data_IF_319280771528
#
_entry.id   IF_319280771528
#
_cell.length_a   1.000
_cell.length_b   1.000
_cell.length_c   1.000
_cell.angle_alpha   90.00
_cell.angle_beta   90.00
_cell.angle_gamma   90.00
#
_symmetry.space_group_name_H-M   'P 1'
#
loop_
_entity.id
_entity.type
_entity.pdbx_description
1 polymer ?
#
# COMPACT_ATOMS: atom_id res chain seq x y z
N UNK A 1 -16.93 0.39 -6.61
CA UNK A 1 -17.85 -0.44 -6.60
C UNK A 1 -17.40 -1.60 -5.31
N UNK A 2 -16.27 -2.38 -4.96
CA UNK A 2 -15.76 -2.58 -4.02
C UNK A 2 -16.09 -1.77 -2.20
N UNK A 3 -16.10 -0.75 -2.58
CA UNK A 3 -15.95 0.15 -1.05
C UNK A 3 -18.02 0.12 -0.52
N UNK A 4 -18.78 0.58 -2.35
CA UNK A 4 -20.03 0.37 -1.83
C UNK A 4 -20.54 -1.15 -1.64
N UNK A 5 -20.02 -2.07 -2.08
CA UNK A 5 -20.23 -3.73 -1.60
C UNK A 5 -20.05 -4.33 -0.08
N UNK A 6 -18.69 -3.15 0.69
CA UNK A 6 -18.46 -3.66 2.14
C UNK A 6 -19.13 -2.63 2.80
N UNK A 7 -19.78 -1.74 2.57
CA UNK A 7 -21.07 -0.68 3.44
C UNK A 7 -22.41 -1.45 2.56
N UNK A 8 -22.44 -1.84 1.79
CA UNK A 8 -23.81 -2.17 1.90
C UNK A 8 -24.37 -3.69 2.14
N UNK A 9 -22.97 -4.59 2.75
CA UNK A 9 -23.16 -6.02 3.44
C UNK A 9 -23.44 -5.49 4.97
N UNK A 10 -22.61 -4.52 5.38
CA UNK A 10 -23.17 -4.14 6.45
C UNK A 10 -24.39 -3.82 6.98
N UNK A 11 -25.14 -3.10 6.22
CA UNK A 11 -26.13 -2.78 6.08
C UNK A 11 -27.37 -3.81 5.94
N UNK A 12 -26.85 -4.71 4.85
CA UNK A 12 -28.16 -5.56 4.31
C UNK A 12 -28.09 -6.73 5.40
N UNK A 13 -27.11 -7.43 6.45
CA UNK A 13 -26.84 -8.18 7.19
C UNK A 13 -27.86 -8.20 8.46
N UNK A 14 -28.15 -6.83 8.93
CA UNK A 14 -28.95 -5.93 9.88
C UNK A 14 -29.95 -5.82 9.94
N UNK A 15 -30.35 -5.72 8.65
CA UNK A 15 -31.96 -5.11 8.08
C UNK A 15 -32.63 -6.84 7.58
N UNK A 16 -31.65 -7.80 7.20
CA UNK A 16 -32.38 -8.78 6.70
C UNK A 16 -32.80 -10.11 7.73
N UNK A 17 -33.81 -10.91 7.20
CA UNK A 17 -34.44 -12.46 7.99
C UNK A 17 -32.83 -13.05 8.16
N UNK A 18 -32.64 -14.21 9.01
CA UNK A 18 -31.17 -15.23 8.86
C UNK A 18 -31.48 -16.02 8.00
N UNK A 19 -32.27 -16.16 6.90
CA UNK A 19 -32.49 -17.15 5.85
C UNK A 19 -31.86 -16.47 4.77
N UNK A 20 -32.36 -15.32 4.74
CA UNK A 20 -31.62 -14.41 3.74
C UNK A 20 -30.70 -13.56 3.74
N UNK A 21 -29.82 -13.67 4.87
CA UNK A 21 -28.62 -12.79 5.06
C UNK A 21 -27.21 -14.28 4.71
N UNK A 22 -28.03 -15.60 5.51
CA UNK A 22 -27.09 -17.00 4.66
C UNK A 22 -27.31 -17.14 3.35
N UNK A 23 -28.05 -16.92 2.67
CA UNK A 23 -28.39 -17.03 0.82
C UNK A 23 -27.31 -15.88 0.31
N UNK A 24 -28.13 -15.27 1.07
CA UNK A 24 -26.55 -13.58 0.48
C UNK A 24 -25.09 -14.01 0.94
N UNK A 25 -24.95 -14.60 1.97
CA UNK A 25 -23.70 -15.13 2.19
C UNK A 25 -22.92 -15.81 1.43
N UNK A 26 -24.01 -17.21 0.94
CA UNK A 26 -23.40 -18.42 -0.02
C UNK A 26 -23.35 -18.02 -1.59
N UNK A 27 -24.30 -16.91 -2.02
CA UNK A 27 -24.56 -16.50 -3.12
C UNK A 27 -22.84 -15.72 -3.35
N UNK A 28 -22.29 -14.53 -2.02
CA UNK A 28 -20.97 -13.92 -2.44
C UNK A 28 -19.70 -15.07 -2.73
N UNK A 29 -20.01 -15.99 -1.74
CA UNK A 29 -19.06 -17.51 -1.78
C UNK A 29 -18.88 -18.21 -3.22
N UNK A 30 -20.31 -18.36 -3.26
CA UNK A 30 -19.93 -18.69 -5.20
C UNK A 30 -19.47 -18.11 -5.97
N UNK A 31 -20.34 -16.36 -6.06
CA UNK A 31 -19.58 -15.65 -7.12
C UNK A 31 -17.90 -15.55 -7.00
N UNK A 32 -17.51 -15.46 -5.85
CA UNK A 32 -16.27 -15.44 -5.54
C UNK A 32 -15.49 -16.11 -6.02
N UNK A 33 -15.80 -17.84 -5.88
CA UNK A 33 -14.75 -18.87 -6.23
C UNK A 33 -15.39 -18.93 -7.85
N UNK A 34 -16.25 -18.40 -8.45
CA UNK A 34 -16.65 -18.32 -9.54
C UNK A 34 -15.33 -17.60 -10.34
N UNK A 35 -14.94 -16.70 -9.85
CA UNK A 35 -14.33 -15.36 -10.55
C UNK A 35 -13.13 -15.45 -10.05
N UNK A 36 -12.06 -16.51 -9.36
CA UNK A 36 -11.13 -16.81 -9.14
C UNK A 36 -10.64 -18.06 -9.94
N UNK A 37 -11.49 -19.07 -9.91
CA UNK A 37 -12.08 -19.90 -11.19
C UNK A 37 -11.74 -19.26 -12.94
N UNK A 38 -12.25 -18.19 -13.02
CA UNK A 38 -12.34 -17.46 -14.31
C UNK A 38 -11.26 -17.06 -14.42
N UNK A 39 -10.26 -16.46 -13.50
CA UNK A 39 -9.42 -15.58 -13.41
C UNK A 39 -7.68 -16.71 -13.46
N UNK A 40 -8.04 -17.89 -13.14
CA UNK A 40 -6.98 -19.16 -13.05
C UNK A 40 -7.30 -19.63 -14.84
N UNK A 41 -8.27 -19.71 -15.29
CA UNK A 41 -8.65 -20.12 -16.44
C UNK A 41 -9.00 -21.73 -16.65
N UNK A 42 -9.43 -22.03 -15.10
CA UNK A 42 -10.25 -23.46 -14.19
C UNK A 42 -11.57 -23.28 -15.00
N UNK A 43 -12.35 -24.36 -15.38
CA UNK A 43 -13.01 -24.71 -15.61
C UNK A 43 -14.24 -25.45 -14.91
N UNK A 44 -13.78 -26.53 -14.39
CA UNK A 44 -14.01 -27.25 -13.51
C UNK A 44 -13.65 -27.17 -12.05
N UNK A 45 -14.60 -27.19 -11.30
CA UNK A 45 -14.13 -27.54 -9.39
C UNK A 45 -13.00 -28.18 -9.37
N UNK A 46 -13.14 -29.32 -9.63
CA UNK A 46 -12.29 -30.29 -9.50
C UNK A 46 -10.76 -29.81 -9.53
N UNK A 47 -10.36 -28.84 -10.77
CA UNK A 47 -9.10 -28.81 -10.86
C UNK A 47 -8.83 -27.81 -10.24
N UNK A 48 -9.46 -26.96 -9.72
CA UNK A 48 -9.01 -26.31 -8.57
C UNK A 48 -8.90 -27.27 -6.91
N UNK A 49 -9.85 -27.52 -6.87
CA UNK A 49 -9.91 -28.44 -5.26
C UNK A 49 -8.16 -29.23 -5.61
N UNK A 50 -7.76 -28.96 -4.15
CA UNK A 50 -6.26 -30.20 -3.84
C UNK A 50 -5.24 -29.75 -5.33
N UNK A 51 -5.11 -27.84 -5.98
CA UNK A 51 -4.35 -28.09 -7.02
C UNK A 51 -3.34 -28.07 -6.47
N UNK A 52 -3.01 -27.66 -5.31
CA UNK A 52 -2.07 -27.38 -4.50
C UNK A 52 -0.88 -25.94 -5.15
N UNK A 53 -1.80 -25.07 -5.70
CA UNK A 53 -0.94 -23.69 -5.64
C UNK A 53 -1.06 -22.64 -4.77
N UNK A 54 -1.48 -23.20 -3.59
CA UNK A 54 -1.43 -22.42 -2.33
C UNK A 54 -0.49 -22.92 -1.76
N UNK A 55 0.45 -22.18 -0.70
CA UNK A 55 1.52 -22.42 0.39
C UNK A 55 0.86 -21.82 1.83
N UNK A 56 0.77 -22.84 2.49
CA UNK A 56 0.83 -22.34 3.95
C UNK A 56 1.78 -21.63 4.74
N UNK A 57 1.12 -20.24 5.01
CA UNK A 57 2.14 -19.19 5.97
C UNK A 57 1.34 -19.37 7.15
N UNK A 58 2.89 -19.12 8.59
CA UNK A 58 2.19 -18.85 9.44
C UNK A 58 1.73 -20.33 10.54
N UNK A 59 1.21 -21.30 9.87
CA UNK A 59 0.49 -22.42 10.79
C UNK A 59 1.46 -23.66 10.89
N UNK A 60 1.77 -24.38 12.16
CA UNK A 60 2.57 -25.04 12.94
C UNK A 60 2.75 -25.93 12.03
N UNK A 61 4.04 -27.01 11.75
CA UNK A 61 3.63 -27.94 10.83
C UNK A 61 2.97 -28.89 11.86
N UNK A 62 3.05 -28.92 12.60
CA UNK A 62 1.91 -30.44 13.15
C UNK A 62 0.84 -30.33 12.84
N UNK A 63 -0.05 -28.82 12.66
CA UNK A 63 -1.43 -29.00 11.86
C UNK A 63 -1.17 -28.65 10.30
N UNK A 64 -0.05 -28.58 9.55
CA UNK A 64 0.32 -29.14 8.29
C UNK A 64 0.16 -30.25 7.62
N UNK A 65 1.23 -31.05 8.55
CA UNK A 65 1.47 -32.56 8.38
C UNK A 65 0.35 -33.34 8.53
N UNK A 66 -1.19 -33.22 9.62
CA UNK A 66 -2.47 -33.85 9.89
C UNK A 66 -3.62 -33.27 8.66
N UNK A 67 -3.40 -31.95 8.76
CA UNK A 67 -4.84 -31.81 7.63
C UNK A 67 -4.65 -31.36 6.33
N UNK A 68 -3.16 -30.99 6.09
CA UNK A 68 -2.82 -30.14 5.21
C UNK A 68 -1.78 -30.98 3.94
N UNK A 69 -1.98 -32.25 4.23
CA UNK A 69 -0.81 -33.36 3.75
C UNK A 69 -0.33 -32.44 2.21
N UNK A 70 1.04 -32.51 2.06
CA UNK A 70 1.35 -32.65 0.87
C UNK A 70 1.58 -30.62 0.72
N UNK A 71 0.59 -29.90 1.60
CA UNK A 71 1.12 -28.48 0.80
C UNK A 71 1.79 -27.92 1.42
N UNK A 72 2.40 -26.97 0.44
CA UNK A 72 4.00 -26.50 1.00
C UNK A 72 3.52 -25.81 1.84
N UNK A 73 4.44 -25.38 3.22
CA UNK A 73 4.70 -24.36 4.23
C UNK A 73 6.32 -24.19 4.32
N UNK A 74 6.49 -23.29 4.16
CA UNK A 74 7.85 -22.52 4.76
C UNK A 74 8.05 -21.59 6.11
N UNK A 75 7.02 -21.04 6.29
CA UNK A 75 6.54 -20.85 7.37
C UNK A 75 5.67 -20.55 8.72
N UNK A 76 5.95 -21.72 9.67
CA UNK A 76 5.80 -22.02 10.92
C UNK A 76 5.25 -21.08 11.58
N UNK A 77 3.87 -21.42 12.02
CA UNK A 77 3.35 -20.61 13.48
C UNK A 77 2.23 -20.92 14.48
N UNK A 78 1.13 -20.56 14.35
CA UNK A 78 0.31 -20.63 14.84
C UNK A 78 -0.62 -22.52 15.20
N UNK A 79 -0.53 -22.94 16.32
CA UNK A 79 -1.07 -23.96 16.58
C UNK A 79 -2.27 -24.61 16.50
N UNK A 80 -3.18 -25.29 16.48
CA UNK A 80 -4.58 -25.65 16.58
C UNK A 80 -5.11 -24.73 18.31
N UNK A 81 -4.49 -24.80 19.01
CA UNK A 81 -4.39 -24.31 20.23
C UNK A 81 -5.08 -22.81 19.61
N UNK A 82 -3.55 -22.07 19.56
CA UNK A 82 -4.10 -20.75 19.03
C UNK A 82 -5.41 -20.56 18.47
N UNK A 83 -5.35 -21.27 17.34
CA UNK A 83 -6.85 -21.32 16.40
C UNK A 83 -7.88 -21.45 17.20
N UNK A 84 -7.97 -22.67 18.23
CA UNK A 84 -9.16 -22.36 19.13
C UNK A 84 -8.89 -21.29 19.98
N UNK A 85 -8.05 -20.98 20.55
CA UNK A 85 -8.11 -19.70 21.57
C UNK A 85 -8.79 -18.29 20.70
N UNK A 86 -8.46 -18.40 19.04
CA UNK A 86 -9.23 -16.93 18.75
C UNK A 86 -10.71 -17.37 18.02
N UNK A 87 -10.67 -18.58 18.33
CA UNK A 87 -12.05 -18.39 17.49
C UNK A 87 -13.05 -18.25 18.83
N UNK A 88 -12.68 -18.76 20.38
CA UNK A 88 -13.26 -18.49 21.54
C UNK A 88 -13.60 -17.43 21.74
N UNK A 89 -12.27 -15.84 21.65
CA UNK A 89 -12.33 -14.72 21.89
C UNK A 89 -13.15 -14.09 21.33
N UNK A 90 -13.07 -14.61 19.28
CA UNK A 90 -14.12 -13.95 18.60
C UNK A 90 -15.91 -14.41 19.22
N UNK A 91 -16.11 -15.85 19.65
CA UNK A 91 -17.07 -16.02 19.93
C UNK A 91 -17.89 -15.15 21.21
N UNK A 92 -17.08 -15.72 22.33
CA UNK A 92 -16.97 -14.41 23.62
C UNK A 92 -17.66 -13.44 23.10
N UNK A 93 -16.74 -12.25 22.17
CA UNK A 93 -17.33 -11.06 22.02
C UNK A 93 -18.45 -10.83 21.45
N UNK A 94 -18.76 -12.02 20.04
CA UNK A 94 -19.81 -12.08 19.38
C UNK A 94 -21.46 -12.03 20.51
N UNK A 95 -21.00 -13.14 21.21
CA UNK A 95 -22.15 -13.66 22.27
C UNK A 95 -22.53 -13.29 23.45
N UNK A 96 -21.21 -12.19 24.35
CA UNK A 96 -21.55 -11.81 25.50
C UNK A 96 -22.22 -12.13 26.13
N UNK A 97 -21.64 -13.13 27.37
CA UNK A 97 -22.51 -13.74 28.08
C UNK A 97 -23.18 -13.19 28.98
N UNK A 98 -22.72 -11.62 29.53
CA UNK A 98 -23.45 -11.19 30.23
C UNK A 98 -24.73 -10.45 29.85
N UNK A 99 -24.57 -10.32 28.53
CA UNK A 99 -25.52 -9.22 27.44
C UNK A 99 -25.38 -7.81 27.92
N UNK A 100 -24.20 -7.17 28.29
CA UNK A 100 -23.91 -5.97 28.58
C UNK A 100 -23.61 -4.77 27.54
N UNK A 101 -22.82 -5.80 26.19
CA UNK A 101 -22.95 -4.45 25.16
C UNK A 101 -23.83 -4.51 24.30
N UNK A 102 -24.20 -3.39 24.16
CA UNK A 102 -25.53 -2.78 23.06
C UNK A 102 -24.46 -2.43 22.03
N UNK A 103 -23.56 -2.23 21.59
CA UNK A 103 -22.75 -1.88 20.35
C UNK A 103 -22.88 -2.75 19.20
N UNK A 104 -23.90 -3.32 18.04
CA UNK A 104 -23.78 -4.08 17.92
C UNK A 104 -22.92 -3.63 16.03
N UNK A 105 -22.04 -2.45 16.32
CA UNK A 105 -21.56 -2.41 15.15
C UNK A 105 -19.81 -3.37 15.26
N UNK A 106 -19.54 -3.37 14.09
CA UNK A 106 -18.29 -4.31 13.83
C UNK A 106 -17.38 -3.07 14.37
N UNK A 107 -16.54 -3.81 15.27
CA UNK A 107 -14.96 -3.25 15.47
C UNK A 107 -14.19 -3.27 14.15
N UNK A 108 -13.51 -1.85 13.86
CA UNK A 108 -12.41 -1.38 13.39
C UNK A 108 -11.13 -1.68 13.78
N UNK A 109 -10.28 -2.73 13.57
CA UNK A 109 -8.87 -2.64 14.05
C UNK A 109 -7.97 -1.37 13.66
N UNK A 110 -8.50 -0.42 12.93
CA UNK A 110 -7.97 0.66 12.33
C UNK A 110 -6.62 0.26 11.28
N UNK A 111 -6.64 -0.97 10.85
CA UNK A 111 -5.61 -0.99 9.42
C UNK A 111 -5.51 -0.19 8.44
N UNK A 112 -6.76 -0.21 7.66
CA UNK A 112 -6.72 0.43 6.68
C UNK A 112 -7.05 2.20 6.86
N UNK A 113 -7.45 2.73 7.78
CA UNK A 113 -7.97 3.85 8.29
C UNK A 113 -7.49 4.17 9.60
N UNK A 114 -6.63 4.98 10.05
CA UNK A 114 -6.40 6.16 11.37
C UNK A 114 -7.88 6.01 11.74
N UNK A 115 -7.51 5.33 13.41
CA UNK A 115 -8.85 5.47 14.23
C UNK A 115 -8.26 5.58 15.79
N UNK A 116 -8.72 6.74 16.43
CA UNK A 116 -7.79 7.11 17.66
C UNK A 116 -8.07 5.58 18.44
N UNK A 117 -6.73 5.39 19.58
CA UNK A 117 -6.54 3.83 20.27
C UNK A 117 -6.41 3.25 19.52
N UNK A 118 -6.79 3.02 18.40
CA UNK A 118 -6.61 1.39 17.90
C UNK A 118 -4.91 1.15 16.85
N UNK A 119 -5.03 0.78 15.75
CA UNK A 119 -3.84 0.47 15.33
C UNK A 119 -2.88 2.01 14.87
N UNK A 120 -1.95 2.11 15.01
CA UNK A 120 -0.97 3.21 14.65
C UNK A 120 -0.25 3.59 13.50
N UNK A 121 -0.70 4.76 13.02
CA UNK A 121 -0.20 5.26 11.84
C UNK A 121 1.05 5.95 11.65
N UNK A 122 2.27 5.68 10.46
CA UNK A 122 3.33 6.43 10.42
C UNK A 122 2.56 8.15 10.36
N UNK A 123 1.47 7.69 9.24
CA UNK A 123 0.63 8.91 8.40
C UNK A 123 -0.63 9.34 9.22
N UNK A 124 -0.79 9.73 10.15
CA UNK A 124 -1.82 9.89 11.03
C UNK A 124 -1.73 11.42 10.90
N UNK A 125 -3.27 12.16 11.43
CA UNK A 125 -3.59 13.44 11.16
C UNK A 125 -2.90 14.34 12.00
N UNK A 126 -1.66 14.01 13.04
CA UNK A 126 -0.90 15.27 13.22
C UNK A 126 0.23 14.99 12.32
N UNK A 127 0.96 14.11 11.66
CA UNK A 127 2.08 13.42 10.94
C UNK A 127 1.40 14.16 9.62
N UNK A 128 0.44 14.62 9.11
CA UNK A 128 -0.32 14.94 8.02
C UNK A 128 0.15 16.78 8.09
N UNK A 129 -1.15 16.57 9.30
CA UNK A 129 -1.13 18.28 9.39
C UNK A 129 0.50 19.22 9.41
N UNK A 130 1.51 18.14 9.98
CA UNK A 130 2.13 19.16 10.25
C UNK A 130 3.13 19.63 8.99
N UNK A 131 3.10 18.30 8.51
CA UNK A 131 3.98 18.01 6.89
C UNK A 131 3.11 19.51 6.08
N UNK A 132 1.88 19.26 5.51
CA UNK A 132 0.91 19.80 4.82
C UNK A 132 1.21 21.27 5.74
N UNK A 133 1.14 21.84 6.67
CA UNK A 133 1.85 23.42 7.41
C UNK A 133 3.05 23.79 7.06
N UNK A 134 3.92 22.75 7.26
CA UNK A 134 5.52 23.29 6.79
C UNK A 134 5.75 23.40 5.43
N UNK A 135 4.99 22.64 4.45
CA UNK A 135 5.06 23.00 2.85
C UNK A 135 4.66 23.57 2.45
N UNK A 136 3.49 24.15 3.14
CA UNK A 136 2.47 25.29 2.46
C UNK A 136 2.94 26.66 3.05
N UNK A 137 3.36 26.55 4.09
CA UNK A 137 3.97 28.08 4.55
C UNK A 137 5.35 28.24 4.20
N UNK A 138 6.25 27.19 3.42
CA UNK A 138 7.41 27.13 3.51
C UNK A 138 8.49 27.10 5.46
N UNK A 139 7.81 26.65 5.74
CA UNK A 139 8.49 26.55 7.54
C UNK A 139 9.05 25.84 7.99
N UNK A 140 10.45 25.99 7.66
CA UNK A 140 11.61 24.69 8.48
C UNK A 140 11.53 24.68 10.03
N UNK A 141 11.05 25.25 10.52
CA UNK A 141 11.15 25.23 11.89
C UNK A 141 9.28 24.30 11.98
N UNK A 142 8.16 24.60 11.45
CA UNK A 142 7.51 23.24 11.59
C UNK A 142 7.91 21.88 10.78
N UNK A 143 8.63 22.10 9.73
CA UNK A 143 9.26 20.72 9.37
C UNK A 143 10.12 20.15 10.14
N UNK A 144 10.64 20.74 11.22
CA UNK A 144 12.34 20.50 12.43
C UNK A 144 10.96 19.79 13.01
N UNK A 145 9.73 20.20 13.69
CA UNK A 145 8.60 19.60 14.36
C UNK A 145 8.01 18.05 13.75
N UNK A 146 7.72 17.95 12.77
CA UNK A 146 7.45 16.92 12.00
C UNK A 146 8.64 16.33 12.02
N UNK A 147 9.68 16.13 11.60
CA UNK A 147 11.01 15.32 11.29
C UNK A 147 11.26 14.84 12.66
N UNK A 148 11.11 15.90 14.43
CA UNK A 148 11.46 14.87 15.81
C UNK A 148 10.19 14.01 15.78
N UNK A 149 8.72 14.65 15.28
CA UNK A 149 7.77 13.42 16.06
C UNK A 149 8.04 11.94 15.31
N UNK A 150 8.57 12.31 13.65
CA UNK A 150 8.28 10.94 13.27
C UNK A 150 9.64 9.85 13.56
N UNK A 151 10.91 10.73 13.50
CA UNK A 151 12.09 10.23 13.60
C UNK A 151 12.35 9.84 15.24
N UNK A 152 11.29 10.31 16.22
CA UNK A 152 11.92 10.29 17.93
C UNK A 152 10.70 10.07 18.67
N UNK A 153 9.35 10.60 18.69
CA UNK A 153 8.53 10.76 19.12
C UNK A 153 7.81 9.56 19.35
N UNK A 154 7.23 8.99 17.84
CA UNK A 154 6.12 7.91 16.88
C UNK A 154 6.92 6.72 17.80
N UNK A 155 6.01 5.81 18.22
CA UNK A 155 6.19 3.79 18.00
C UNK A 155 6.76 3.74 16.73
N UNK A 156 7.93 3.03 16.16
CA UNK A 156 8.16 2.51 15.18
C UNK A 156 6.98 1.77 14.79
N UNK A 157 6.57 1.91 13.53
CA UNK A 157 5.17 1.30 13.01
C UNK A 157 5.40 0.85 11.60
N UNK A 158 7.15 1.00 11.02
CA UNK A 158 7.69 0.09 10.33
C UNK A 158 8.89 -0.45 10.43
N UNK A 159 9.39 -1.47 9.58
CA UNK A 159 10.98 -1.93 9.98
C UNK A 159 12.08 -0.65 9.99
N UNK A 160 11.80 0.40 8.91
CA UNK A 160 12.89 0.87 9.28
C UNK A 160 12.69 2.14 10.19
N UNK A 161 11.81 2.01 11.02
CA UNK A 161 11.57 3.13 12.39
C UNK A 161 12.30 1.86 13.46
N UNK A 162 12.76 0.81 13.12
CA UNK A 162 13.27 -0.36 14.21
C UNK A 162 14.64 -0.23 13.84
N UNK A 163 15.41 0.46 12.30
CA UNK A 163 16.92 0.66 12.17
C UNK A 163 17.21 1.70 12.55
N UNK A 164 18.98 1.76 12.87
CA UNK A 164 19.60 2.79 13.02
C UNK A 164 20.73 3.07 12.65
N UNK A 165 21.60 4.48 12.13
CA UNK A 165 22.46 4.07 11.12
C UNK A 165 23.97 3.63 12.14
N UNK A 166 24.50 2.93 11.64
CA UNK A 166 26.16 2.25 12.90
C UNK A 166 27.27 3.80 12.24
N UNK A 167 26.88 4.63 12.93
CA UNK A 167 27.85 5.38 13.37
C UNK A 167 29.17 5.41 13.16
N UNK A 168 29.89 5.69 13.12
CA UNK A 168 32.00 5.98 13.08
C UNK A 168 31.94 6.17 14.60
N UNK A 169 32.93 6.49 15.23
CA UNK A 169 33.44 7.25 16.76
C UNK A 169 34.29 7.95 15.65
N UNK A 170 34.54 8.26 14.88
CA UNK A 170 35.01 10.00 14.24
C UNK A 170 34.09 9.62 12.95
N UNK A 171 34.16 11.27 12.66
CA UNK A 171 33.10 11.31 11.32
C UNK A 171 34.28 11.76 10.13
N UNK A 172 34.25 11.87 9.31
CA UNK A 172 34.78 12.37 8.09
C UNK A 172 34.45 13.74 8.48
N UNK A 173 35.61 14.62 7.74
CA UNK A 173 35.85 15.52 7.22
C UNK A 173 34.72 16.30 6.31
N UNK A 174 34.02 17.51 7.01
CA UNK A 174 32.86 17.81 5.94
C UNK A 174 33.33 18.32 4.75
N UNK A 175 34.50 18.66 4.14
CA UNK A 175 35.29 18.78 3.06
C UNK A 175 35.70 17.53 2.15
N UNK A 176 35.42 16.29 2.71
CA UNK A 176 35.21 14.85 2.25
C UNK A 176 34.02 14.52 1.60
N UNK A 177 33.02 15.35 2.45
CA UNK A 177 31.41 14.45 2.56
C UNK A 177 31.11 15.12 1.16
N UNK A 178 29.94 14.31 0.44
CA UNK A 178 29.63 14.28 -0.95
C UNK A 178 28.53 15.67 -0.30
N UNK A 179 28.03 16.41 -1.73
CA UNK A 179 27.72 17.94 -1.62
C UNK A 179 26.02 17.24 -1.82
N UNK A 180 25.30 18.11 -1.40
CA UNK A 180 23.83 17.37 -1.61
C UNK A 180 23.61 17.58 -3.03
N UNK A 181 23.87 18.46 -3.69
CA UNK A 181 23.42 18.64 -5.12
C UNK A 181 23.91 17.39 -5.88
N UNK A 182 24.99 16.62 -5.60
CA UNK A 182 25.71 15.36 -5.97
C UNK A 182 24.65 13.91 -5.63
N UNK A 183 24.52 14.18 -4.30
CA UNK A 183 23.34 13.51 -3.69
C UNK A 183 22.59 13.34 -4.47
N UNK A 184 21.26 14.65 -4.45
CA UNK A 184 20.11 14.52 -4.88
C UNK A 184 20.07 14.16 -6.36
N UNK A 185 21.22 14.39 -7.18
CA UNK A 185 20.98 13.63 -8.77
C UNK A 185 20.68 12.19 -8.81
N UNK A 186 21.06 11.41 -7.77
CA UNK A 186 20.78 9.80 -7.86
C UNK A 186 19.44 9.93 -7.40
N UNK A 187 18.54 10.39 -6.58
CA UNK A 187 17.27 10.56 -6.21
C UNK A 187 16.09 10.44 -7.36
N UNK A 188 15.19 9.54 -7.26
CA UNK A 188 14.61 9.31 -8.06
C UNK A 188 13.15 8.92 -7.38
N UNK A 189 11.46 9.64 -8.18
CA UNK A 189 10.56 8.96 -7.66
C UNK A 189 9.99 7.70 -8.32
N UNK A 190 9.17 7.38 -7.47
CA UNK A 190 8.28 5.60 -7.66
C UNK A 190 7.87 6.53 -8.75
N UNK A 191 7.67 5.03 -9.80
CA UNK A 191 7.20 5.15 -10.99
C UNK A 191 5.08 5.31 -10.42
N UNK A 192 4.86 6.10 -10.97
CA UNK A 192 3.47 6.93 -10.82
C UNK A 192 2.86 6.72 -12.14
N UNK A 193 1.00 6.47 -12.71
CA UNK A 193 1.20 6.88 -14.12
C UNK A 193 0.13 8.02 -14.13
N UNK A 194 0.04 8.78 -14.53
CA UNK A 194 -1.01 9.51 -15.22
C UNK A 194 -2.15 9.03 -15.21
N UNK A 195 -3.28 9.25 -14.20
CA UNK A 195 -4.54 8.73 -14.08
C UNK A 195 -4.61 7.30 -12.76
N UNK A 196 -3.54 7.66 -12.18
CA UNK A 196 -3.86 6.80 -10.68
C UNK A 196 -3.56 8.24 -9.56
N UNK A 197 -3.10 9.03 -10.52
CA UNK A 197 -2.76 10.21 -9.33
C UNK A 197 -3.04 11.78 -10.27
N UNK A 198 -3.52 12.82 -10.05
CA UNK A 198 -4.14 14.29 -10.94
C UNK A 198 -3.22 14.53 -11.79
N UNK A 199 -2.97 15.38 -12.90
CA UNK A 199 -2.29 15.95 -13.48
C UNK A 199 -1.08 17.13 -12.74
N UNK A 200 -1.90 17.42 -11.94
CA UNK A 200 -1.37 18.48 -11.06
C UNK A 200 -0.60 18.06 -10.07
N UNK A 201 -0.83 16.91 -9.31
CA UNK A 201 0.42 15.95 -8.42
C UNK A 201 1.43 15.44 -9.75
N UNK A 202 1.64 15.15 -10.49
CA UNK A 202 2.00 14.36 -11.21
C UNK A 202 2.91 15.46 -12.04
N UNK A 203 2.31 16.72 -12.12
CA UNK A 203 3.51 17.87 -12.78
C UNK A 203 4.18 18.35 -11.71
N UNK A 204 3.60 18.32 -10.34
CA UNK A 204 4.07 19.21 -9.17
C UNK A 204 5.62 18.08 -9.16
N UNK A 205 5.11 16.94 -8.95
CA UNK A 205 6.30 16.02 -8.83
C UNK A 205 7.53 15.90 -10.11
N UNK A 206 6.95 16.13 -10.77
CA UNK A 206 8.35 16.48 -12.22
C UNK A 206 9.13 17.70 -11.86
N UNK A 207 8.08 18.95 -11.61
CA UNK A 207 9.20 20.44 -11.75
C UNK A 207 9.87 20.13 -10.25
N UNK A 208 9.27 19.54 -9.04
CA UNK A 208 9.97 19.21 -8.19
C UNK A 208 11.29 18.51 -8.22
N UNK A 209 11.68 17.97 -9.07
CA UNK A 209 12.67 16.93 -9.09
C UNK A 209 13.43 17.25 -10.30
N UNK A 210 12.92 17.90 -10.76
CA UNK A 210 13.56 19.03 -11.57
C UNK A 210 14.36 20.40 -10.89
N UNK A 211 13.72 20.74 -10.36
CA UNK A 211 14.14 21.65 -9.60
C UNK A 211 14.90 21.51 -8.81
N UNK A 212 15.44 20.17 -8.13
CA UNK A 212 16.45 19.70 -7.55
C UNK A 212 17.35 18.99 -8.11
N UNK A 213 17.61 18.92 -9.52
CA UNK A 213 18.04 17.89 -10.45
C UNK A 213 18.42 16.41 -9.87
N UNK A 214 16.97 15.60 -9.24
CA UNK A 214 17.06 14.56 -9.48
C UNK A 214 16.12 13.90 -10.71
N UNK A 215 15.47 12.77 -10.22
CA UNK A 215 14.74 12.57 -11.66
C UNK A 215 13.47 12.14 -11.52
N UNK A 216 12.57 12.41 -11.78
CA UNK A 216 10.48 11.60 -11.59
C UNK A 216 10.48 10.62 -12.55
N UNK A 217 9.52 10.22 -12.35
CA UNK A 217 8.86 8.95 -13.29
C UNK A 217 7.71 8.86 -13.64
N UNK A 218 7.40 9.07 -14.91
CA UNK A 218 6.37 9.30 -15.40
C UNK A 218 5.16 8.14 -15.24
N UNK A 219 5.85 6.79 -14.93
CA UNK A 219 5.01 5.65 -15.00
C UNK A 219 4.50 5.34 -16.34
N UNK A 220 3.59 4.25 -16.25
CA UNK A 220 3.41 3.94 -17.97
C UNK A 220 2.07 4.29 -18.63
N UNK A 221 1.62 5.25 -17.78
CA UNK A 221 0.56 6.56 -17.99
C UNK A 221 0.58 7.07 -19.44
N UNK A 222 1.98 7.37 -19.81
CA UNK A 222 2.25 8.66 -20.63
C UNK A 222 2.15 9.63 -20.36
N UNK A 223 2.20 10.96 -20.83
CA UNK A 223 2.78 12.26 -20.54
C UNK A 223 1.87 13.34 -21.49
N UNK A 224 1.44 14.34 -21.21
CA UNK A 224 0.69 15.09 -22.64
C UNK A 224 1.80 15.89 -22.90
N UNK A 225 1.62 16.05 -24.57
CA UNK A 225 2.79 16.61 -25.36
C UNK A 225 3.37 18.10 -25.02
N UNK A 226 2.38 18.71 -24.06
CA UNK A 226 3.15 19.97 -24.09
C UNK A 226 3.93 19.94 -22.80
N UNK A 227 3.90 18.84 -21.78
CA UNK A 227 4.96 18.62 -20.72
C UNK A 227 6.60 18.77 -21.40
N UNK A 228 6.24 18.38 -22.76
CA UNK A 228 7.67 17.96 -23.07
C UNK A 228 8.42 19.00 -23.78
N UNK A 229 8.13 20.11 -23.30
CA UNK A 229 8.67 21.81 -23.50
C UNK A 229 8.69 22.27 -22.09
N UNK A 230 9.34 23.40 -22.09
CA UNK A 230 9.52 24.01 -20.98
C UNK A 230 8.09 25.20 -21.13
N UNK A 231 7.96 25.14 -20.44
CA UNK A 231 6.42 25.75 -19.77
C UNK A 231 6.50 27.57 -19.99
N UNK A 232 5.91 28.61 -20.38
CA UNK A 232 5.53 29.81 -20.06
C UNK A 232 6.19 31.01 -18.97
N UNK A 233 6.40 29.74 -18.08
CA UNK A 233 6.61 30.19 -16.64
C UNK A 233 7.80 29.80 -16.18
N UNK A 234 8.50 28.78 -17.48
CA UNK A 234 9.77 28.57 -17.08
C UNK A 234 9.92 27.33 -16.25
N UNK A 235 9.02 26.45 -15.98
CA UNK A 235 9.15 25.31 -15.42
C UNK A 235 8.97 24.06 -16.58
N UNK A 236 10.06 22.80 -15.88
CA UNK A 236 10.15 22.20 -16.48
C UNK A 236 9.14 20.95 -15.49
N UNK A 237 8.06 20.25 -16.72
CA UNK A 237 7.22 19.57 -16.45
C UNK A 237 7.09 17.97 -17.16
N UNK A 238 8.29 17.67 -17.34
CA UNK A 238 8.30 16.74 -18.17
C UNK A 238 9.41 15.86 -17.29
N UNK A 239 8.70 14.56 -16.99
CA UNK A 239 9.18 13.16 -16.05
C UNK A 239 10.48 12.71 -16.92
N UNK A 240 12.20 13.22 -16.29
CA UNK A 240 13.02 12.71 -16.69
C UNK A 240 13.36 11.06 -16.81
N UNK A 241 12.58 10.34 -16.76
CA UNK A 241 12.06 9.09 -16.35
C UNK A 241 11.21 8.18 -17.26
N UNK A 242 11.12 7.42 -18.31
CA UNK A 242 9.68 7.20 -19.09
C UNK A 242 9.18 5.31 -18.81
N UNK A 243 8.30 5.25 -18.14
CA UNK A 243 8.35 3.86 -18.41
C UNK A 243 7.80 3.22 -19.05
N UNK A 244 8.12 1.94 -19.76
CA UNK A 244 7.86 0.77 -21.19
C UNK A 244 7.46 -0.29 -19.66
N UNK A 245 6.05 -1.05 -20.25
CA UNK A 245 5.44 -2.26 -20.11
C UNK A 245 5.42 -2.88 -21.24
N UNK A 246 4.36 -3.04 -21.40
CA UNK A 246 3.54 -3.59 -23.03
C UNK A 246 3.42 -2.83 -24.32
N UNK A 247 3.74 -1.66 -23.79
CA UNK A 247 3.00 -0.79 -25.34
C UNK A 247 0.90 -0.58 -25.06
N UNK A 248 0.76 -1.11 -24.35
CA UNK A 248 -1.09 -0.80 -24.58
C UNK A 248 -1.68 0.74 -24.22
N UNK A 249 -0.15 1.56 -23.57
CA UNK A 249 -1.02 2.48 -22.83
C UNK A 249 -0.27 3.85 -23.87
N UNK A 250 0.03 3.45 -25.59
CA UNK A 250 0.29 4.83 -26.59
C UNK A 250 1.71 5.04 -26.16
N UNK A 251 2.80 3.94 -25.66
CA UNK A 251 3.50 4.61 -26.27
C UNK A 251 4.32 4.63 -27.30
N UNK A 252 4.72 5.99 -27.81
CA UNK A 252 5.31 6.59 -29.11
C UNK A 252 6.79 6.74 -29.57
N UNK A 253 7.30 7.43 -30.11
CA UNK A 253 8.74 7.24 -30.69
C UNK A 253 9.07 8.77 -30.04
N UNK A 254 8.08 9.46 -29.77
CA UNK A 254 8.44 11.28 -29.09
C UNK A 254 8.05 10.94 -27.50
N UNK A 255 7.23 9.90 -27.15
CA UNK A 255 7.62 9.85 -25.43
C UNK A 255 8.98 9.11 -25.44
N UNK A 256 9.66 8.18 -25.93
CA UNK A 256 10.71 7.35 -25.65
C UNK A 256 11.81 8.56 -25.92
N UNK A 257 11.75 9.29 -27.20
CA UNK A 257 12.71 10.45 -27.77
C UNK A 257 13.07 11.32 -26.51
N UNK A 258 11.84 11.44 -25.62
CA UNK A 258 12.03 12.38 -24.58
C UNK A 258 12.11 12.16 -22.71
N UNK A 259 12.42 10.81 -23.23
CA UNK A 259 13.26 10.51 -21.98
C UNK A 259 14.81 10.35 -21.70
N UNK A 260 15.15 10.89 -20.46
CA UNK A 260 16.69 11.01 -19.97
C UNK A 260 16.92 9.55 -19.76
N UNK A 261 16.34 8.87 -19.29
CA UNK A 261 16.06 7.52 -18.68
C UNK A 261 14.88 6.74 -19.26
N UNK A 262 15.13 5.39 -19.34
CA UNK A 262 13.85 4.66 -19.73
C UNK A 262 13.90 3.39 -18.58
N UNK A 263 12.41 3.09 -18.10
CA UNK A 263 12.72 1.80 -17.17
C UNK A 263 11.89 1.17 -17.90
N UNK A 264 12.15 0.09 -17.99
CA UNK A 264 11.24 -1.23 -19.07
C UNK A 264 10.51 -2.02 -17.05
N UNK A 265 9.76 -1.80 -17.61
CA UNK A 265 8.90 -2.75 -15.99
C UNK A 265 8.33 -4.14 -16.63
N UNK A 266 8.73 -4.90 -15.52
CA UNK A 266 9.00 -6.45 -15.91
C UNK A 266 7.68 -6.68 -15.49
N UNK A 267 6.50 -7.70 -16.18
CA UNK A 267 5.06 -8.37 -16.01
C UNK A 267 5.36 -9.28 -14.95
#
# INVERSE_FOLDING_TARGET
EICACLVGSEMCIRDRDYYAAVDDYNKAVLSGIVKIASKMGISTIQSYQGSKIFEAIGIDRSVMDKYFTNTVSRVGGITLKDIENDINANHDRAYDPLGLQTDTTFDSAGSHKYRSGKEEHLYNPQTIHLLQLATRNGDYATFKEYSKLINEELEPVNLRGLMDFNYPEKGVPIDEVESVDSIVRRFKTGAMSYGSISQEAHEAMAIAMNTLHGKSNSGEGGEDIERLTIGPDGLNRCSAIKQVASGRFGVTSRYLVSADEIQIKMA
#
